data_IF_330835740710
#
_entry.id   IF_330835740710
#
_cell.length_a   1.000
_cell.length_b   1.000
_cell.length_c   1.000
_cell.angle_alpha   90.00
_cell.angle_beta   90.00
_cell.angle_gamma   90.00
#
_symmetry.space_group_name_H-M   'P 1'
#
loop_
_entity.id
_entity.type
_entity.pdbx_description
1 polymer ?
#
# COMPACT_ATOMS: atom_id res chain seq x y z
N UNK A 1 -4.20 6.47 18.54
CA UNK A 1 -3.72 6.29 19.65
C UNK A 1 -2.97 7.17 19.84
N UNK A 2 -1.99 7.66 19.19
CA UNK A 2 -0.59 8.20 19.19
C UNK A 2 -1.26 9.69 19.86
N UNK A 3 -2.26 10.71 19.24
CA UNK A 3 -2.68 11.77 19.93
C UNK A 3 -3.04 11.88 20.90
N UNK A 4 -3.93 11.22 21.03
CA UNK A 4 -4.17 10.82 23.19
C UNK A 4 -3.07 10.75 23.69
N UNK A 5 -2.48 9.91 23.71
CA UNK A 5 -0.99 10.08 24.51
C UNK A 5 0.21 11.15 23.91
N UNK A 6 -0.48 11.92 23.62
CA UNK A 6 0.63 13.40 23.36
C UNK A 6 1.96 13.44 23.05
N UNK A 7 2.00 12.13 22.13
CA UNK A 7 3.15 12.28 21.15
C UNK A 7 2.90 13.04 20.45
N UNK A 8 4.32 14.09 19.58
CA UNK A 8 3.82 15.08 18.88
C UNK A 8 3.99 14.22 17.47
N UNK A 9 2.83 15.63 16.81
CA UNK A 9 2.39 15.19 15.54
C UNK A 9 3.37 15.33 14.00
N UNK A 10 3.36 14.65 13.38
CA UNK A 10 4.33 15.20 12.28
C UNK A 10 3.00 15.67 10.79
N UNK A 11 3.54 15.11 9.66
CA UNK A 11 2.46 14.78 8.52
C UNK A 11 1.46 14.72 8.35
N UNK A 12 0.73 15.64 8.45
CA UNK A 12 -1.03 15.09 8.15
C UNK A 12 -1.31 15.13 9.44
N UNK A 13 -0.51 15.12 10.81
CA UNK A 13 -1.03 14.73 11.73
C UNK A 13 -1.07 13.32 12.40
N UNK A 14 -0.06 12.52 11.76
CA UNK A 14 0.57 10.92 11.85
C UNK A 14 1.73 11.24 13.15
N UNK A 15 2.04 10.11 13.82
CA UNK A 15 3.09 9.63 14.51
C UNK A 15 4.13 9.79 13.54
N UNK A 16 5.43 10.25 14.01
CA UNK A 16 6.62 9.59 13.97
C UNK A 16 6.59 8.12 13.03
N UNK A 17 6.17 7.10 13.06
CA UNK A 17 6.73 6.00 13.48
C UNK A 17 5.50 5.47 12.87
N UNK A 18 4.99 6.39 11.60
CA UNK A 18 3.64 5.51 11.30
C UNK A 18 3.91 4.78 9.87
N UNK A 19 4.91 5.16 9.19
CA UNK A 19 6.11 4.24 8.38
C UNK A 19 6.30 2.89 8.21
N UNK A 20 7.02 2.92 10.01
CA UNK A 20 7.30 1.61 10.79
C UNK A 20 6.41 0.89 10.96
N UNK A 21 4.69 1.29 11.06
CA UNK A 21 3.87 0.30 11.38
C UNK A 21 3.13 -0.66 10.03
N UNK A 22 3.65 0.31 8.95
CA UNK A 22 2.91 -0.14 7.62
C UNK A 22 4.26 -1.10 7.19
N UNK A 23 5.29 -0.86 7.31
CA UNK A 23 6.50 -1.85 7.36
C UNK A 23 6.86 -2.72 7.75
N UNK A 24 6.60 -2.85 8.87
CA UNK A 24 6.85 -4.13 10.15
C UNK A 24 5.74 -4.96 9.81
N UNK A 25 4.63 -4.67 9.28
CA UNK A 25 3.35 -5.63 8.90
C UNK A 25 3.51 -6.21 7.47
N UNK A 26 3.77 -5.57 6.45
CA UNK A 26 3.39 -5.61 5.06
C UNK A 26 5.20 -6.57 4.77
N UNK A 27 5.85 -6.19 5.42
CA UNK A 27 7.63 -7.33 5.61
C UNK A 27 7.70 -8.81 5.96
N UNK A 28 6.55 -8.85 6.67
CA UNK A 28 5.97 -10.21 7.49
C UNK A 28 5.63 -11.08 6.21
N UNK A 29 4.88 -10.38 5.28
CA UNK A 29 4.41 -11.33 4.11
C UNK A 29 5.49 -11.56 3.23
N UNK A 30 5.98 -12.73 3.05
CA UNK A 30 6.80 -13.53 1.76
C UNK A 30 6.74 -14.84 1.91
N UNK A 31 7.73 -15.47 0.81
CA UNK A 31 7.94 -16.66 0.50
C UNK A 31 9.46 -16.87 1.32
N UNK A 32 9.30 -17.85 2.63
CA UNK A 32 10.66 -18.26 3.01
C UNK A 32 11.57 -19.33 1.76
N UNK A 33 13.08 -19.04 2.16
CA UNK A 33 13.65 -20.57 1.76
C UNK A 33 13.06 -21.96 1.46
N UNK A 34 13.88 -22.54 0.52
CA UNK A 34 12.92 -24.34 0.46
C UNK A 34 13.69 -24.91 2.00
N UNK A 35 14.49 -23.92 2.61
CA UNK A 35 15.38 -24.98 4.16
C UNK A 35 14.22 -24.23 5.44
N UNK A 36 12.90 -23.06 4.93
CA UNK A 36 12.02 -22.97 6.03
C UNK A 36 10.77 -23.94 5.46
N UNK A 37 10.52 -25.06 4.32
CA UNK A 37 8.74 -25.45 3.93
C UNK A 37 8.09 -24.64 3.02
N UNK A 38 8.79 -23.62 2.18
CA UNK A 38 8.67 -22.76 1.43
C UNK A 38 7.24 -22.75 1.32
N UNK A 39 6.52 -22.45 2.45
CA UNK A 39 5.02 -21.19 2.43
C UNK A 39 5.15 -20.20 1.97
N UNK A 40 3.96 -19.81 1.60
CA UNK A 40 4.28 -18.37 1.20
C UNK A 40 2.64 -17.89 1.77
N UNK A 41 3.16 -15.83 2.52
CA UNK A 41 2.29 -15.26 2.84
C UNK A 41 1.88 -14.40 1.76
N UNK A 42 1.21 -13.79 0.98
CA UNK A 42 0.47 -13.01 0.53
C UNK A 42 -0.40 -11.90 0.69
N UNK A 43 0.01 -10.32 0.90
CA UNK A 43 -0.42 -8.97 1.27
C UNK A 43 -0.71 -8.56 0.24
N UNK A 44 -2.16 -8.41 0.33
CA UNK A 44 -3.19 -7.45 -0.18
C UNK A 44 -3.33 -6.40 0.47
N UNK A 45 -2.65 -4.94 0.52
CA UNK A 45 -2.86 -3.76 1.58
C UNK A 45 -4.40 -2.77 0.57
N UNK A 46 -4.88 -2.40 0.95
CA UNK A 46 -5.90 -1.00 1.02
C UNK A 46 -5.82 0.03 1.07
N UNK A 47 -5.57 0.89 0.25
CA UNK A 47 -5.37 2.22 1.14
C UNK A 47 -6.41 2.98 0.31
N UNK A 48 -6.93 3.90 0.69
CA UNK A 48 -8.08 4.98 0.63
C UNK A 48 -7.46 6.04 -0.07
N UNK A 49 -7.26 6.54 -1.03
CA UNK A 49 -6.96 8.10 -1.50
C UNK A 49 -8.23 9.20 -1.23
N UNK A 50 -7.77 10.19 -1.35
CA UNK A 50 -9.31 11.00 -1.05
C UNK A 50 -9.02 11.98 -2.37
N UNK A 51 -9.94 11.62 -3.26
CA UNK A 51 -9.82 12.50 -4.42
C UNK A 51 -8.95 11.86 -5.42
N UNK A 52 -8.58 10.77 -5.30
CA UNK A 52 -7.75 10.26 -6.19
C UNK A 52 -6.06 10.68 -5.78
N UNK A 53 -5.84 11.20 -4.77
CA UNK A 53 -4.48 11.71 -4.37
C UNK A 53 -3.79 10.95 -4.04
N UNK A 54 -2.39 9.88 -5.03
CA UNK A 54 -1.86 9.38 -4.44
C UNK A 54 -0.14 9.69 -3.73
N UNK A 55 -0.13 11.08 -4.01
CA UNK A 55 0.70 12.04 -3.28
C UNK A 55 0.74 11.87 -1.44
N UNK A 56 -0.40 11.68 -1.05
CA UNK A 56 -0.70 11.87 0.00
C UNK A 56 0.08 11.14 0.85
N UNK A 57 0.36 11.27 2.50
CA UNK A 57 1.22 10.86 3.05
C UNK A 57 1.24 9.34 3.22
N UNK A 58 0.19 8.96 3.58
CA UNK A 58 0.08 7.33 3.84
C UNK A 58 0.00 6.58 2.33
N UNK A 59 -0.47 6.78 1.66
CA UNK A 59 -0.20 6.32 -0.23
C UNK A 59 0.65 6.22 -0.34
N UNK A 60 1.44 7.19 -0.29
CA UNK A 60 3.16 7.64 -0.66
C UNK A 60 3.86 5.89 0.35
N UNK A 61 3.77 6.34 1.51
CA UNK A 61 4.38 5.30 2.19
C UNK A 61 4.00 3.81 1.98
N UNK A 62 2.99 3.77 1.64
CA UNK A 62 2.34 1.92 1.27
C UNK A 62 3.20 1.86 -0.21
N UNK A 63 3.01 2.75 -1.21
CA UNK A 63 3.75 2.60 -2.66
C UNK A 63 5.43 1.93 -2.12
N UNK A 64 5.75 2.57 -1.14
CA UNK A 64 7.30 2.68 -1.56
C UNK A 64 7.51 1.66 -0.37
N UNK A 65 6.65 0.42 0.20
CA UNK A 65 6.92 -0.92 0.37
C UNK A 65 6.93 -1.62 -0.10
N UNK A 66 4.77 -1.52 -0.91
CA UNK A 66 4.38 -2.11 -1.78
C UNK A 66 5.84 -2.68 -3.46
N UNK A 67 5.58 -4.10 -3.62
CA UNK A 67 6.04 -4.78 -4.57
C UNK A 67 5.04 -4.16 -5.96
N UNK A 68 3.72 -4.28 -5.74
CA UNK A 68 2.84 -3.92 -6.83
C UNK A 68 1.96 -3.31 -6.50
N UNK A 69 1.23 -2.07 -7.35
CA UNK A 69 -0.03 -1.63 -6.98
C UNK A 69 -1.30 -1.54 -8.24
N UNK A 70 -2.08 -1.69 -7.69
CA UNK A 70 -3.44 -1.74 -8.49
C UNK A 70 -4.17 -0.46 -8.11
N UNK A 71 -4.28 0.87 -9.25
CA UNK A 71 -5.28 1.81 -8.90
C UNK A 71 -6.45 2.14 -9.30
N UNK A 72 -7.63 2.44 -8.58
CA UNK A 72 -8.67 2.04 -8.97
C UNK A 72 -9.19 3.43 -8.87
N UNK A 73 -9.86 3.99 -10.05
CA UNK A 73 -10.16 5.18 -10.50
C UNK A 73 -11.89 5.58 -9.97
N UNK A 74 -12.12 6.54 -9.86
CA UNK A 74 -13.64 6.65 -9.85
C UNK A 74 -14.36 6.74 -11.20
N UNK A 75 -13.10 7.73 -12.22
CA UNK A 75 -13.95 7.84 -13.56
C UNK A 75 -14.06 7.25 -13.86
N UNK A 76 -13.67 6.01 -14.42
CA UNK A 76 -13.30 4.81 -14.77
C UNK A 76 -14.38 4.04 -14.29
N UNK A 77 -14.70 3.96 -13.32
CA UNK A 77 -15.90 3.51 -12.52
C UNK A 77 -17.49 3.88 -13.05
N UNK A 78 -17.69 5.51 -13.24
CA UNK A 78 -18.26 6.30 -13.21
C UNK A 78 -18.76 6.29 -14.83
N UNK A 79 -17.71 6.11 -15.97
CA UNK A 79 -17.78 5.93 -17.05
C UNK A 79 -17.90 3.80 -17.42
N UNK A 80 -18.90 3.14 -16.73
CA UNK A 80 -18.64 1.90 -16.76
C UNK A 80 -17.62 0.63 -17.03
N UNK A 81 -16.52 1.48 -17.05
CA UNK A 81 -15.42 0.32 -16.89
C UNK A 81 -15.15 -0.32 -15.53
N UNK A 82 -15.70 -1.74 -15.21
CA UNK A 82 -15.36 -2.44 -14.33
C UNK A 82 -14.71 -4.31 -14.68
N UNK A 83 -13.29 -4.26 -14.20
CA UNK A 83 -12.89 -3.29 -12.89
C UNK A 83 -12.30 -1.94 -13.22
N UNK A 84 -12.45 -0.91 -12.45
CA UNK A 84 -12.21 0.35 -12.63
C UNK A 84 -10.55 0.27 -12.31
N UNK A 85 -9.60 0.14 -13.16
CA UNK A 85 -8.26 -0.08 -13.32
C UNK A 85 -7.71 0.94 -13.88
N UNK A 86 -6.97 1.74 -13.40
CA UNK A 86 -6.19 2.77 -13.86
C UNK A 86 -5.01 1.97 -14.79
N UNK A 87 -4.58 2.06 -16.03
CA UNK A 87 -3.17 1.21 -16.21
C UNK A 87 -2.12 2.10 -16.39
N UNK A 88 -2.16 3.50 -16.73
CA UNK A 88 -1.37 4.55 -16.47
C UNK A 88 -0.62 4.49 -14.87
N UNK A 89 -1.23 4.58 -13.83
CA UNK A 89 -0.46 4.45 -12.24
C UNK A 89 -0.58 3.16 -11.51
N UNK A 90 -1.82 2.27 -12.32
CA UNK A 90 -0.67 0.28 -11.56
C UNK A 90 0.56 0.11 -12.31
N UNK A 91 1.11 -0.22 -11.30
CA UNK A 91 2.72 -0.53 -11.51
C UNK A 91 2.90 -1.99 -10.89
N UNK A 92 3.53 -2.78 -11.67
CA UNK A 92 4.06 -3.88 -11.16
C UNK A 92 6.02 -3.84 -11.42
N UNK A 93 6.44 -3.83 -9.81
CA UNK A 93 7.46 -3.44 -9.94
C UNK A 93 8.56 -5.22 -10.40
N UNK A 94 7.90 -5.94 -9.84
CA UNK A 94 8.13 -7.41 -10.34
C UNK A 94 7.86 -7.56 -11.90
N UNK A 95 8.30 -7.90 -12.47
CA UNK A 95 7.64 -8.36 -13.99
C UNK A 95 6.62 -9.30 -14.38
N UNK A 96 6.57 -10.38 -15.41
CA UNK A 96 5.79 -11.53 -15.58
C UNK A 96 6.23 -12.51 -14.74
N UNK A 97 7.05 -12.46 -13.72
CA UNK A 97 7.50 -13.86 -12.66
C UNK A 97 6.39 -13.59 -11.58
N UNK A 98 5.56 -14.47 -11.52
CA UNK A 98 4.75 -14.85 -10.57
C UNK A 98 4.93 -16.16 -9.84
#
# INVERSE_FOLDING_TARGET
MSFLLRRPPGREAYPGDVFYLHSCLLERAAKPSSSLGEGSMIALPIVKTQSGDVLAYIPTNVISITNRQIFVSADLFNAGIRPAINVGISISRVGFVA
#
